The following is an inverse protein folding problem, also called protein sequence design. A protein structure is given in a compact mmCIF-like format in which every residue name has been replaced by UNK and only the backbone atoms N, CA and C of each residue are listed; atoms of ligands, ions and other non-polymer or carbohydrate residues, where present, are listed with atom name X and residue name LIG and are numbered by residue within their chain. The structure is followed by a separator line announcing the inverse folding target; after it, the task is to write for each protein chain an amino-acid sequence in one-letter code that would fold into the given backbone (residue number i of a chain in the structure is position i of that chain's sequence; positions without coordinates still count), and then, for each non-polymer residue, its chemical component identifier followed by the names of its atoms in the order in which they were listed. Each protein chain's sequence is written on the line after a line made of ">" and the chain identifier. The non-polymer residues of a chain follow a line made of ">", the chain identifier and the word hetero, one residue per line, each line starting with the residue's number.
data_IF_066381072650
#
_entry.id   IF_066381072650
#
_cell.length_a   1.000
_cell.length_b   1.000
_cell.length_c   1.000
_cell.angle_alpha   90.00
_cell.angle_beta   90.00
_cell.angle_gamma   90.00
#
_symmetry.space_group_name_H-M   'P 1'
#
loop_
_entity.id
_entity.type
_entity.pdbx_description
1 polymer ?
#
# COMPACT_ATOMS: atom_id res chain seq x y z
N UNK A 1 7.93 -28.08 -0.20
CA UNK A 1 7.24 -26.82 0.80
C UNK A 1 6.77 -25.48 -0.50
N UNK A 2 5.54 -25.81 0.01
CA UNK A 2 4.95 -24.65 -1.18
C UNK A 2 4.55 -23.05 -0.59
N UNK A 3 6.09 -22.64 -1.66
CA UNK A 3 6.42 -21.31 -1.16
C UNK A 3 5.69 -20.37 -1.19
N UNK A 4 4.87 -20.03 -0.21
CA UNK A 4 3.40 -19.25 0.06
C UNK A 4 4.36 -17.74 -0.87
N UNK A 5 2.99 -17.83 -1.88
CA UNK A 5 3.45 -16.60 -3.16
C UNK A 5 3.40 -15.65 -2.55
N UNK A 6 4.45 -14.55 -1.90
CA UNK A 6 4.22 -12.88 -1.41
C UNK A 6 3.34 -12.05 -2.62
N UNK A 7 1.91 -11.55 -1.94
CA UNK A 7 1.32 -10.22 -3.06
C UNK A 7 2.28 -9.16 -2.53
N UNK A 8 2.38 -9.31 -1.94
CA UNK A 8 3.39 -7.38 -0.80
C UNK A 8 4.82 -7.51 -1.60
N UNK A 9 5.20 -6.76 -2.66
CA UNK A 9 6.95 -6.98 -2.69
C UNK A 9 6.81 -6.14 -1.88
N UNK A 10 8.79 -6.36 -1.94
CA UNK A 10 9.69 -6.18 -1.00
C UNK A 10 9.36 -6.45 0.41
N UNK A 11 8.08 -7.71 0.59
CA UNK A 11 7.96 -7.79 1.70
C UNK A 11 9.12 -8.96 1.70
N UNK A 12 10.41 -8.39 2.67
CA UNK A 12 11.28 -9.54 2.76
C UNK A 12 11.81 -9.68 4.89
N UNK A 13 10.72 -9.54 5.16
CA UNK A 13 10.22 -9.56 6.92
C UNK A 13 9.57 -10.84 6.78
N UNK A 14 9.14 -11.41 8.31
CA UNK A 14 8.67 -12.35 8.94
C UNK A 14 7.05 -12.05 9.34
N UNK A 15 6.76 -10.56 8.81
CA UNK A 15 5.33 -10.24 8.72
C UNK A 15 4.78 -10.83 7.42
N UNK A 16 3.81 -11.64 7.59
CA UNK A 16 2.60 -11.66 6.28
C UNK A 16 1.75 -10.74 6.03
N UNK A 17 1.32 -10.46 4.61
CA UNK A 17 0.94 -9.86 3.66
C UNK A 17 -0.27 -9.60 4.61
N UNK A 18 -1.17 -10.15 5.23
CA UNK A 18 -2.15 -10.10 6.48
C UNK A 18 -1.49 -8.48 7.30
N UNK A 19 -0.70 -9.18 7.96
CA UNK A 19 -0.29 -8.44 9.20
C UNK A 19 -0.08 -7.39 8.54
N UNK A 20 0.69 -6.81 7.54
CA UNK A 20 1.19 -5.37 6.50
C UNK A 20 -0.13 -4.93 6.38
N UNK A 21 -0.81 -5.40 5.80
CA UNK A 21 -2.56 -4.74 5.74
C UNK A 21 -3.03 -4.20 6.72
N UNK A 22 -3.30 -5.10 8.01
CA UNK A 22 -3.51 -5.28 9.68
C UNK A 22 -3.25 -3.93 9.97
N UNK A 23 -1.36 -3.51 9.54
CA UNK A 23 -0.94 -2.86 10.32
C UNK A 23 -1.49 -1.00 9.65
N UNK A 24 -1.69 -0.91 8.22
CA UNK A 24 -1.86 -0.17 7.14
C UNK A 24 -3.33 0.02 6.98
N UNK A 25 -4.15 -0.39 6.95
CA UNK A 25 -5.26 -0.74 6.73
C UNK A 25 -6.47 -0.74 7.59
N UNK A 26 -6.10 -1.94 8.41
CA UNK A 26 -6.69 -2.33 9.86
C UNK A 26 -7.62 -3.32 9.21
N UNK A 27 -8.11 -4.12 10.08
CA UNK A 27 -9.08 -5.50 10.18
C UNK A 27 -10.20 -5.27 9.00
N UNK A 28 -10.85 -4.23 9.14
CA UNK A 28 -12.54 -4.26 7.85
C UNK A 28 -11.87 -4.00 6.13
N UNK A 29 -10.58 -3.63 6.54
CA UNK A 29 -10.15 -3.29 4.92
C UNK A 29 -9.85 -5.08 4.46
N UNK A 30 -9.11 -5.22 5.21
CA UNK A 30 -8.34 -6.75 5.25
C UNK A 30 -9.85 -7.92 4.75
N UNK A 31 -10.84 -7.66 5.05
CA UNK A 31 -11.72 -8.62 5.24
C UNK A 31 -12.55 -8.10 3.84
N UNK A 32 -12.46 -6.97 3.16
CA UNK A 32 -12.93 -6.44 1.70
C UNK A 32 -12.33 -6.90 0.81
N UNK A 33 -10.77 -7.04 1.34
CA UNK A 33 -9.89 -7.52 0.11
C UNK A 33 -10.44 -9.09 0.10
N UNK A 34 -10.54 -9.99 1.13
CA UNK A 34 -10.85 -10.84 0.58
C UNK A 34 -11.96 -11.77 -0.01
N UNK A 35 -13.25 -10.52 0.70
CA UNK A 35 -14.30 -10.45 -0.35
C UNK A 35 -14.14 -10.54 -1.84
N UNK A 36 -13.43 -9.41 -2.13
CA UNK A 36 -12.95 -9.30 -3.86
C UNK A 36 -12.51 -10.08 -4.17
N UNK A 37 -11.43 -11.08 -3.37
CA UNK A 37 -10.32 -12.23 -3.86
C UNK A 37 -11.32 -13.00 -4.30
N UNK A 38 -12.32 -13.49 -4.22
CA UNK A 38 -12.93 -14.60 -3.85
C UNK A 38 -14.56 -14.39 -5.40
N UNK A 39 -14.90 -13.18 -6.07
CA UNK A 39 -15.08 -12.97 -6.67
C UNK A 39 -14.64 -12.78 -8.22
N UNK A 40 -13.25 -13.25 -7.99
CA UNK A 40 -12.21 -13.53 -8.73
C UNK A 40 -12.02 -12.81 -9.97
N UNK A 41 -12.68 -11.19 -9.92
CA UNK A 41 -12.37 -10.24 -11.45
C UNK A 41 -11.63 -9.34 -11.07
N UNK A 42 -10.98 -8.77 -9.55
CA UNK A 42 -10.32 -8.13 -9.37
C UNK A 42 -8.13 -7.56 -9.19
N UNK A 43 -8.35 -9.24 -9.96
CA UNK A 43 -6.70 -9.26 -9.61
C UNK A 43 -5.79 -8.27 -9.67
N UNK A 44 -5.73 -7.34 -10.77
CA UNK A 44 -5.17 -6.87 -11.23
C UNK A 44 -5.01 -5.08 -10.32
N UNK A 45 -6.31 -5.08 -10.03
CA UNK A 45 -6.56 -3.87 -9.13
C UNK A 45 -5.81 -4.11 -7.84
N UNK A 46 -6.26 -5.58 -7.21
CA UNK A 46 -5.59 -5.58 -5.91
C UNK A 46 -3.95 -5.94 -6.06
N UNK A 47 -3.56 -6.28 -7.13
CA UNK A 47 -1.46 -6.12 -6.87
C UNK A 47 -1.46 -4.64 -7.15
N UNK A 48 -1.89 -3.57 -7.68
CA UNK A 48 -1.69 -2.43 -7.74
C UNK A 48 -1.71 -1.72 -6.23
N UNK A 49 -2.59 -2.37 -5.27
CA UNK A 49 -2.47 -1.81 -3.77
C UNK A 49 -1.44 -2.73 -3.24
N UNK A 50 -1.25 -4.07 -3.64
CA UNK A 50 -0.07 -4.16 -2.80
C UNK A 50 0.81 -3.43 -3.35
N UNK A 51 0.84 -3.30 -4.50
CA UNK A 51 2.70 -2.09 -4.50
C UNK A 51 2.39 -1.16 -3.95
N UNK A 52 1.58 -0.65 -3.67
CA UNK A 52 1.51 0.61 -2.64
C UNK A 52 1.91 0.22 -1.03
N UNK A 53 1.17 -0.61 -0.94
CA UNK A 53 1.62 -1.41 0.47
C UNK A 53 3.45 -1.59 0.47
N UNK A 54 3.58 -2.02 -0.08
CA UNK A 54 4.86 -2.51 -0.64
C UNK A 54 6.18 -1.59 -0.25
N UNK A 55 5.54 -0.05 -1.37
CA UNK A 55 6.76 0.84 -0.88
C UNK A 55 6.38 1.32 0.13
N UNK A 56 5.17 1.78 1.06
CA UNK A 56 5.03 2.10 2.26
C UNK A 56 5.46 0.91 3.34
N UNK A 57 5.81 -0.27 3.11
CA UNK A 57 6.32 -1.15 4.05
C UNK A 57 7.83 -0.68 3.74
N UNK A 58 8.44 -1.20 2.49
CA UNK A 58 10.08 -0.87 2.60
C UNK A 58 10.68 0.30 3.09
N UNK A 59 9.97 1.48 2.72
CA UNK A 59 9.99 2.85 3.54
C UNK A 59 10.16 2.50 4.67
N UNK A 60 9.25 2.21 5.49
CA UNK A 60 8.26 1.96 6.58
C UNK A 60 9.88 1.54 7.61
N UNK A 61 10.15 0.14 6.87
CA UNK A 61 10.98 -0.34 7.69
C UNK A 61 12.97 -0.28 7.36
N UNK A 62 13.11 0.46 6.41
CA UNK A 62 14.22 0.41 5.75
C UNK A 62 14.87 2.03 6.27
N UNK A 63 15.35 2.12 7.37
CA UNK A 63 16.31 3.54 7.95
C UNK A 63 17.44 4.26 6.71
N UNK A 64 17.80 3.43 5.93
CA UNK A 64 18.50 4.24 5.11
C UNK A 64 17.95 4.58 3.59
N UNK A 65 16.38 4.40 3.80
CA UNK A 65 16.02 5.19 2.91
C UNK A 65 14.97 6.13 3.46
N UNK A 66 14.42 6.03 4.62
CA UNK A 66 14.45 6.92 5.33
C UNK A 66 14.87 8.38 5.39
N UNK A 67 16.61 8.24 5.40
CA UNK A 67 17.48 9.31 5.94
C UNK A 67 17.66 9.67 4.09
N UNK A 68 17.87 8.96 3.47
CA UNK A 68 18.00 9.45 1.68
C UNK A 68 16.56 10.35 1.63
N UNK A 69 15.48 9.99 1.81
CA UNK A 69 14.42 10.90 1.64
C UNK A 69 14.19 12.00 2.56
N UNK A 70 14.12 12.21 3.32
CA UNK A 70 14.70 12.99 4.58
C UNK A 70 15.87 14.31 3.98
N UNK A 71 16.61 13.70 3.04
CA UNK A 71 17.60 14.24 2.71
C UNK A 71 17.51 14.82 1.58
N UNK A 72 16.84 14.30 0.69
CA UNK A 72 16.00 14.58 -0.45
C UNK A 72 14.76 14.62 -0.38
N UNK A 73 14.07 15.99 -0.94
CA UNK A 73 12.97 16.68 -0.40
C UNK A 73 12.02 16.19 -1.50
N UNK A 74 12.55 16.65 -2.80
CA UNK A 74 12.02 15.92 -4.44
C UNK A 74 11.96 14.47 -4.37
N UNK A 75 12.71 13.99 -3.81
CA UNK A 75 12.21 12.11 -4.04
C UNK A 75 11.43 11.74 -2.78
N UNK A 76 11.51 12.19 -1.84
CA UNK A 76 10.11 12.26 -0.96
C UNK A 76 8.74 12.75 -1.59
N UNK A 77 8.78 13.54 -2.52
CA UNK A 77 7.50 14.19 -3.20
C UNK A 77 7.00 13.54 -4.20
N UNK A 78 8.48 13.13 -5.09
CA UNK A 78 7.90 12.01 -6.07
C UNK A 78 7.62 10.44 -6.23
N UNK A 79 7.86 10.07 -4.49
CA UNK A 79 7.31 8.94 -4.03
C UNK A 79 5.72 9.24 -3.75
N UNK A 80 5.51 9.86 -2.71
CA UNK A 80 3.89 10.37 -2.73
C UNK A 80 3.34 10.54 -3.66
N UNK A 81 3.92 11.36 -4.90
CA UNK A 81 2.71 11.69 -6.02
C UNK A 81 2.78 10.44 -6.79
N UNK A 82 3.98 9.70 -7.02
CA UNK A 82 3.75 7.73 -7.56
C UNK A 82 2.93 7.00 -6.94
N UNK A 83 2.22 7.06 -5.50
CA UNK A 83 2.02 6.19 -4.74
C UNK A 83 0.22 6.64 -4.82
N UNK A 84 0.04 7.86 -5.01
CA UNK A 84 -1.46 8.64 -5.51
C UNK A 84 -1.97 8.25 -6.62
N UNK A 85 -0.82 8.34 -7.74
CA UNK A 85 -0.74 8.50 -8.96
C UNK A 85 -1.23 6.94 -9.32
N UNK A 86 -0.93 5.29 -8.27
CA UNK A 86 -0.83 4.55 -8.60
C UNK A 86 -2.51 4.35 -7.97
N UNK A 87 -2.93 5.23 -6.88
CA UNK A 87 -4.14 4.58 -6.39
C UNK A 87 -5.51 5.15 -7.60
N UNK A 88 -4.90 6.40 -7.99
CA UNK A 88 -6.07 6.79 -9.10
C UNK A 88 -6.39 6.03 -10.16
N UNK A 89 -4.83 5.42 -10.47
CA UNK A 89 -5.32 3.84 -11.59
C UNK A 89 -5.95 3.26 -11.00
N UNK A 90 -6.35 2.73 -9.62
CA UNK A 90 -7.12 1.76 -9.05
C UNK A 90 -8.23 2.39 -9.31
N UNK A 91 -8.41 3.57 -8.72
CA UNK A 91 -10.44 4.16 -9.22
C UNK A 91 -10.65 3.98 -10.55
N UNK A 92 -10.09 4.36 -11.47
CA UNK A 92 -10.10 4.63 -13.04
C UNK A 92 -10.21 2.95 -13.32
N UNK A 93 -9.90 1.93 -13.28
CA UNK A 93 -10.71 0.43 -13.29
C UNK A 93 -11.79 0.24 -12.46
N UNK A 94 -11.93 0.73 -10.89
CA UNK A 94 -12.90 -0.01 -9.93
C UNK A 94 -14.57 -0.08 -11.05
N UNK A 95 -14.50 0.83 -11.74
CA UNK A 95 -15.91 0.71 -12.62
C UNK A 95 -17.30 1.15 -11.95
N UNK A 96 -16.83 2.11 -11.16
CA UNK A 96 -18.01 2.26 -10.03
C UNK A 96 -17.94 1.15 -8.46
N UNK A 97 -17.41 -0.01 -8.91
CA UNK A 97 -17.51 -1.02 -7.55
C UNK A 97 -16.83 -0.43 -5.99
N UNK A 98 -18.07 0.10 -5.35
CA UNK A 98 -18.08 0.39 -3.79
C UNK A 98 -17.15 0.12 -3.46
N UNK A 99 -16.67 -1.37 -2.64
CA UNK A 99 -15.64 -1.43 -1.99
C UNK A 99 -14.33 -1.22 -2.73
N UNK A 100 -14.11 -1.35 -3.87
CA UNK A 100 -12.87 -1.43 -4.52
C UNK A 100 -12.54 0.40 -4.06
N UNK A 101 -13.46 1.13 -4.87
CA UNK A 101 -13.27 2.75 -4.12
C UNK A 101 -13.16 2.98 -2.38
N UNK A 102 -13.64 1.63 -1.79
CA UNK A 102 -13.23 2.13 -0.52
C UNK A 102 -11.73 1.63 -0.04
N UNK A 103 -11.89 0.55 -0.52
CA UNK A 103 -10.31 0.22 -0.67
C UNK A 103 -8.84 1.30 -0.80
N UNK A 104 -9.12 2.02 -2.28
CA UNK A 104 -8.68 3.38 -2.46
C UNK A 104 -8.23 4.18 -1.10
N UNK A 105 -9.93 4.86 -0.69
CA UNK A 105 -10.06 6.02 0.43
C UNK A 105 -9.08 5.43 1.41
N UNK A 106 -9.19 3.83 2.17
CA UNK A 106 -8.22 3.56 2.96
C UNK A 106 -6.89 3.75 2.84
N UNK A 107 -6.31 3.29 1.57
CA UNK A 107 -5.13 3.69 1.38
C UNK A 107 -4.76 4.69 0.75
N UNK A 108 -5.14 5.33 0.62
CA UNK A 108 -4.90 7.52 0.64
C UNK A 108 -4.79 7.98 1.88
N UNK A 109 -5.38 7.15 2.98
CA UNK A 109 -5.29 7.14 4.27
C UNK A 109 -4.09 7.50 5.18
N UNK A 110 -3.76 5.92 4.66
CA UNK A 110 -2.44 5.61 4.73
C UNK A 110 -1.60 6.24 4.57
N UNK A 111 -1.33 6.60 2.97
CA UNK A 111 -0.12 7.58 2.58
C UNK A 111 -0.70 9.23 3.04
N UNK A 112 -1.14 9.52 3.55
CA UNK A 112 -1.37 10.68 3.61
C UNK A 112 -0.86 10.44 5.32
N UNK A 113 -1.40 9.57 6.24
CA UNK A 113 -0.69 9.34 7.18
C UNK A 113 1.20 8.77 6.89
N UNK A 114 1.68 8.47 6.73
CA UNK A 114 3.14 8.12 6.14
C UNK A 114 3.19 9.51 5.76
N UNK A 115 2.51 10.13 5.18
CA UNK A 115 3.63 11.41 4.61
C UNK A 115 3.89 12.84 5.76
N UNK A 116 2.35 12.30 6.85
CA UNK A 116 2.65 13.34 7.47
C UNK A 116 3.38 13.05 8.47
N UNK A 117 3.97 11.65 9.00
CA UNK A 117 5.02 11.38 9.99
C UNK A 117 6.01 11.60 9.44
N UNK A 118 6.40 11.50 8.11
CA UNK A 118 7.66 11.74 7.76
C UNK A 118 8.14 13.16 7.88
N UNK A 119 8.21 14.11 7.78
CA UNK A 119 9.10 15.26 8.31
C UNK A 119 9.05 15.39 10.06
N UNK A 120 8.14 14.75 10.46
CA UNK A 120 8.64 14.78 12.03
C UNK A 120 9.23 14.12 12.98
N UNK A 121 9.65 12.57 12.09
CA UNK A 121 10.50 11.83 12.49
C UNK A 121 12.20 12.21 12.18
N UNK A 122 12.29 13.05 13.25
CA UNK A 122 14.04 13.69 13.72
C UNK A 122 14.06 13.13 15.91
#
# INVERSE_FOLDING_TARGET
>A
MLHRIREIPYNYTSFSDREIVLRFLGEQTWQVIEGLRAERRTGRSARMLFEVLGDLWVVTRNPYIQDDLLENRKRFEALIDALHHRLDQIVSRANGNSEALHLVDKARGAVSTFADGFPRSR
#
